data_IF_840332096520
#
_entry.id   IF_840332096520
#
_cell.length_a   1.000
_cell.length_b   1.000
_cell.length_c   1.000
_cell.angle_alpha   90.00
_cell.angle_beta   90.00
_cell.angle_gamma   90.00
#
_symmetry.space_group_name_H-M   'P 1'
#
loop_
_entity.id
_entity.type
_entity.pdbx_description
1 polymer ?
#
# COMPACT_ATOMS: atom_id res chain seq x y z
N UNK A 1 -6.74 -22.10 -2.56
CA UNK A 1 -6.65 -21.00 -1.59
C UNK A 1 -7.86 -20.70 -2.12
N UNK A 2 -8.80 -20.86 -1.61
CA UNK A 2 -10.26 -20.44 -1.49
C UNK A 2 -10.54 -18.81 -1.48
N UNK A 3 -10.61 -17.91 -2.47
CA UNK A 3 -10.90 -16.62 -2.39
C UNK A 3 -12.06 -16.85 -1.86
N UNK A 4 -12.73 -16.08 -0.89
CA UNK A 4 -14.01 -15.98 -0.32
C UNK A 4 -13.97 -14.10 -0.56
N UNK A 5 -15.54 -13.95 -0.96
CA UNK A 5 -15.62 -12.55 -0.55
C UNK A 5 -17.06 -12.76 0.04
N UNK A 6 -17.03 -11.48 0.24
CA UNK A 6 -18.60 -11.33 1.31
C UNK A 6 -19.10 -9.76 1.21
N UNK A 7 -20.33 -9.97 1.41
CA UNK A 7 -20.86 -8.65 1.45
C UNK A 7 -20.78 -8.02 3.07
N UNK A 8 -19.81 -6.87 2.72
CA UNK A 8 -20.51 -5.90 4.24
C UNK A 8 -21.29 -4.82 4.28
N UNK A 9 -22.30 -4.60 4.83
CA UNK A 9 -23.58 -4.08 5.03
C UNK A 9 -23.68 -3.34 6.49
N UNK A 10 -23.56 -1.77 6.38
CA UNK A 10 -23.36 -0.91 7.44
C UNK A 10 -24.89 -0.67 7.85
N UNK A 11 -25.43 -0.78 9.06
CA UNK A 11 -26.27 -0.33 9.29
C UNK A 11 -25.81 1.28 10.46
N UNK A 12 -26.27 2.13 10.26
CA UNK A 12 -26.27 3.75 10.74
C UNK A 12 -27.95 3.35 11.78
N UNK A 13 -27.25 4.04 13.03
CA UNK A 13 -28.65 5.00 13.52
C UNK A 13 -28.85 5.49 14.43
N UNK A 14 -29.15 6.91 14.57
CA UNK A 14 -28.75 7.66 15.10
C UNK A 14 -29.81 7.28 16.35
N UNK A 15 -29.23 7.60 17.59
CA UNK A 15 -29.76 6.74 19.32
C UNK A 15 -29.24 8.32 19.65
N UNK A 16 -30.70 8.89 20.03
CA UNK A 16 -31.24 10.01 20.78
C UNK A 16 -30.38 9.54 22.57
N UNK A 17 -30.14 10.66 23.07
CA UNK A 17 -29.77 10.25 24.33
C UNK A 17 -28.25 10.41 24.82
N UNK A 18 -27.57 10.13 25.82
CA UNK A 18 -26.10 10.44 26.24
C UNK A 18 -25.90 8.34 26.10
N UNK A 19 -24.70 8.22 25.20
CA UNK A 19 -23.98 6.89 25.35
C UNK A 19 -24.14 6.38 26.73
N UNK A 20 -24.65 5.18 26.96
CA UNK A 20 -24.79 4.12 28.22
C UNK A 20 -23.51 3.36 27.75
N UNK A 21 -22.50 3.37 28.51
CA UNK A 21 -21.51 2.60 28.78
C UNK A 21 -21.89 1.39 29.34
N UNK A 22 -20.96 0.19 28.75
CA UNK A 22 -21.42 -1.50 29.32
C UNK A 22 -20.45 -1.42 30.93
N UNK A 23 -20.94 -2.55 30.90
CA UNK A 23 -20.39 -2.84 32.47
C UNK A 23 -18.94 -3.29 32.41
N UNK A 24 -17.86 -2.01 33.51
CA UNK A 24 -16.82 -1.99 33.33
C UNK A 24 -15.83 -1.52 34.32
N UNK A 25 -14.59 -1.75 34.69
CA UNK A 25 -13.54 -0.63 35.46
C UNK A 25 -13.43 0.68 34.45
N UNK A 26 -14.38 1.79 35.21
CA UNK A 26 -13.87 3.10 34.46
C UNK A 26 -12.31 3.05 33.93
N UNK A 27 -11.86 3.71 33.10
CA UNK A 27 -10.90 3.94 32.57
C UNK A 27 -10.22 4.89 33.24
N UNK A 28 -8.80 5.41 33.73
CA UNK A 28 -8.42 6.02 33.78
C UNK A 28 -8.41 7.63 33.39
N UNK A 29 -8.66 7.59 32.06
CA UNK A 29 -8.62 8.83 31.49
C UNK A 29 -10.33 9.25 30.35
N UNK A 30 -11.62 9.32 31.34
CA UNK A 30 -12.51 9.24 30.60
C UNK A 30 -12.33 10.18 29.08
N UNK A 31 -12.67 9.34 28.16
CA UNK A 31 -13.07 10.55 26.81
C UNK A 31 -14.29 11.65 27.54
N UNK A 32 -14.43 12.66 26.67
CA UNK A 32 -15.98 13.76 26.53
C UNK A 32 -16.95 12.87 26.11
N UNK A 33 -17.96 13.51 27.48
CA UNK A 33 -19.28 12.95 27.48
C UNK A 33 -20.03 13.18 25.65
N UNK A 34 -20.12 12.03 24.86
CA UNK A 34 -21.30 12.40 23.56
C UNK A 34 -22.20 13.19 23.90
N UNK A 35 -22.18 14.39 24.05
CA UNK A 35 -23.71 15.54 23.67
C UNK A 35 -24.88 14.97 23.03
N UNK A 36 -25.39 15.00 23.98
CA UNK A 36 -27.48 15.05 23.44
C UNK A 36 -27.76 13.55 22.27
N UNK A 37 -26.63 13.17 21.02
CA UNK A 37 -27.43 12.15 20.37
C UNK A 37 -25.76 11.92 19.93
N UNK A 38 -26.19 10.18 19.28
CA UNK A 38 -24.69 9.57 19.00
C UNK A 38 -24.90 8.74 17.69
N UNK A 39 -24.72 8.43 16.81
CA UNK A 39 -24.41 7.41 15.97
C UNK A 39 -24.21 6.30 16.43
N UNK A 40 -24.53 5.23 16.22
CA UNK A 40 -24.27 3.66 16.06
C UNK A 40 -24.80 3.02 14.83
N UNK A 41 -22.98 2.81 14.55
CA UNK A 41 -23.19 1.45 13.61
C UNK A 41 -23.12 0.27 13.79
N UNK A 42 -23.80 -0.38 13.05
CA UNK A 42 -23.98 -1.76 12.90
C UNK A 42 -23.25 -2.44 12.23
N UNK A 43 -21.82 -3.21 11.82
CA UNK A 43 -22.07 -4.02 10.91
C UNK A 43 -22.27 -5.60 10.45
N UNK A 44 -22.77 -5.92 9.81
CA UNK A 44 -23.20 -7.06 9.37
C UNK A 44 -22.58 -8.08 7.82
N UNK A 45 -22.11 -9.18 8.18
CA UNK A 45 -21.34 -9.70 6.92
C UNK A 45 -22.81 -10.95 6.55
N UNK A 46 -22.84 -11.14 5.35
CA UNK A 46 -23.49 -12.22 4.22
C UNK A 46 -22.48 -13.07 3.20
N UNK A 47 -22.91 -14.08 3.51
CA UNK A 47 -21.77 -15.33 2.48
C UNK A 47 -22.50 -14.52 1.05
N UNK A 48 -21.86 -14.38 0.15
CA UNK A 48 -22.39 -14.60 -1.34
C UNK A 48 -21.73 -16.11 -1.92
N UNK A 49 -22.67 -16.22 -2.90
CA UNK A 49 -21.73 -17.06 -3.97
C UNK A 49 -21.11 -17.42 -4.46
N UNK A 50 -20.22 -18.76 -4.74
CA UNK A 50 -19.73 -19.00 -5.21
C UNK A 50 -19.27 -17.97 -7.25
N UNK A 51 -20.26 -18.10 -7.78
CA UNK A 51 -20.38 -16.87 -8.93
C UNK A 51 -20.32 -15.37 -8.74
N UNK A 52 -21.01 -15.13 -7.66
CA UNK A 52 -20.55 -13.85 -7.16
C UNK A 52 -19.12 -13.77 -6.90
N UNK A 53 -18.54 -14.35 -6.29
CA UNK A 53 -16.58 -14.62 -6.10
C UNK A 53 -16.14 -14.25 -6.90
N UNK A 54 -16.67 -15.52 -8.29
CA UNK A 54 -15.57 -15.80 -9.21
C UNK A 54 -16.17 -14.16 -10.10
N UNK A 55 -16.86 -13.68 -10.18
CA UNK A 55 -17.58 -12.56 -11.27
C UNK A 55 -16.67 -11.47 -10.49
N UNK A 56 -16.54 -11.26 -9.25
CA UNK A 56 -15.92 -10.51 -8.35
C UNK A 56 -14.16 -10.04 -8.61
N UNK A 57 -13.94 -11.61 -8.91
CA UNK A 57 -12.42 -12.11 -8.91
C UNK A 57 -11.92 -11.66 -10.78
N UNK A 58 -13.16 -11.80 -11.63
CA UNK A 58 -12.73 -11.75 -12.87
C UNK A 58 -12.77 -10.15 -12.99
N UNK A 59 -13.76 -9.44 -12.37
CA UNK A 59 -13.62 -8.17 -12.46
C UNK A 59 -12.74 -7.75 -11.62
N UNK A 60 -11.52 -7.64 -10.86
CA UNK A 60 -11.00 -7.58 -10.22
C UNK A 60 -9.70 -7.68 -10.39
N UNK A 61 -9.41 -8.71 -11.36
CA UNK A 61 -8.29 -8.98 -11.93
C UNK A 61 -8.03 -8.66 -13.07
N UNK A 62 -9.43 -7.20 -13.87
CA UNK A 62 -9.04 -7.33 -15.11
C UNK A 62 -8.84 -5.49 -15.02
N UNK A 63 -7.19 -5.71 -15.48
CA UNK A 63 -6.30 -4.17 -15.29
C UNK A 63 -5.66 -3.84 -16.31
N UNK A 64 -6.07 -2.23 -16.96
CA UNK A 64 -5.79 -1.88 -18.67
C UNK A 64 -4.60 -1.60 -18.22
N UNK A 65 -3.55 -1.85 -19.16
CA UNK A 65 -1.94 -1.23 -18.90
C UNK A 65 -2.27 -0.66 -20.29
N UNK A 66 -1.42 1.07 -20.08
CA UNK A 66 -1.34 2.18 -21.40
C UNK A 66 0.38 1.84 -21.53
N UNK A 67 0.70 1.83 -22.66
CA UNK A 67 1.98 2.13 -22.77
C UNK A 67 2.53 3.06 -24.04
N UNK A 68 3.24 3.93 -23.41
CA UNK A 68 3.76 4.95 -25.38
C UNK A 68 4.44 3.68 -25.85
N UNK A 69 4.22 3.58 -27.57
CA UNK A 69 5.17 2.89 -28.20
C UNK A 69 6.11 3.79 -28.88
N UNK A 70 7.66 3.74 -28.18
CA UNK A 70 8.27 4.47 -28.80
C UNK A 70 9.58 3.36 -30.39
N UNK A 71 9.37 4.40 -31.13
CA UNK A 71 10.27 3.29 -32.84
C UNK A 71 11.19 2.43 -32.07
N UNK A 72 11.07 1.16 -32.71
CA UNK A 72 11.96 -0.29 -32.42
C UNK A 72 12.04 -0.58 -31.30
N UNK A 73 11.13 -0.06 -30.49
CA UNK A 73 10.81 -0.70 -28.60
C UNK A 73 9.35 -1.91 -29.33
N UNK A 74 10.07 -3.04 -29.55
CA UNK A 74 9.34 -4.41 -29.22
C UNK A 74 9.49 -5.62 -28.34
N UNK A 75 8.20 -5.40 -27.70
CA UNK A 75 8.18 -6.33 -26.38
C UNK A 75 7.16 -7.35 -25.76
N UNK A 76 7.11 -7.93 -25.95
CA UNK A 76 6.28 -9.06 -25.86
C UNK A 76 5.02 -8.71 -24.99
N UNK A 77 3.66 -9.33 -24.88
CA UNK A 77 2.36 -8.79 -24.01
C UNK A 77 2.92 -9.72 -22.54
N UNK A 78 3.75 -10.81 -21.98
CA UNK A 78 3.96 -11.26 -21.00
C UNK A 78 5.25 -10.40 -20.50
N UNK A 79 6.41 -10.23 -21.21
CA UNK A 79 7.37 -9.21 -20.72
C UNK A 79 6.48 -7.42 -20.27
N UNK A 80 5.93 -6.53 -21.15
CA UNK A 80 4.95 -6.22 -20.91
C UNK A 80 4.53 -5.93 -19.41
N UNK A 81 3.95 -7.00 -19.20
CA UNK A 81 3.41 -7.27 -17.53
C UNK A 81 4.23 -7.33 -16.22
N UNK A 82 5.43 -8.17 -16.87
CA UNK A 82 6.58 -8.32 -15.90
C UNK A 82 7.55 -7.31 -15.21
N UNK A 83 7.46 -6.02 -16.17
CA UNK A 83 7.98 -4.99 -16.13
C UNK A 83 7.05 -4.06 -15.69
N UNK A 84 5.52 -3.98 -15.79
CA UNK A 84 4.99 -3.08 -15.22
C UNK A 84 4.45 -3.34 -13.53
N UNK A 85 5.11 -4.56 -13.41
CA UNK A 85 5.29 -5.30 -12.20
C UNK A 85 6.12 -4.81 -11.27
N UNK A 86 7.43 -4.88 -12.04
CA UNK A 86 8.45 -4.15 -11.46
C UNK A 86 8.48 -2.32 -11.56
N UNK A 87 7.27 -1.78 -12.19
CA UNK A 87 7.25 -0.56 -11.53
C UNK A 87 7.17 -0.24 -9.79
N UNK A 88 6.04 -1.51 -9.76
CA UNK A 88 5.93 -1.34 -8.21
C UNK A 88 7.06 -1.36 -7.01
N UNK A 89 8.36 -2.07 -7.39
CA UNK A 89 9.15 -1.86 -6.65
C UNK A 89 9.98 -0.69 -6.80
N UNK A 90 10.48 0.44 -7.84
CA UNK A 90 10.77 1.53 -7.76
C UNK A 90 9.43 2.45 -7.22
N UNK A 91 7.87 2.40 -6.96
CA UNK A 91 7.31 3.31 -5.97
C UNK A 91 7.69 2.62 -4.74
N UNK A 92 8.18 1.63 -4.24
CA UNK A 92 7.98 0.74 -2.80
C UNK A 92 9.24 1.33 -2.41
N UNK A 93 10.55 2.03 -3.43
CA UNK A 93 11.77 2.37 -2.74
C UNK A 93 11.23 4.00 -2.24
N UNK A 94 10.40 4.48 -3.41
CA UNK A 94 9.98 5.97 -2.59
C UNK A 94 9.54 5.72 -1.75
N UNK A 95 8.21 5.27 -1.41
CA UNK A 95 7.68 4.93 0.12
C UNK A 95 8.61 4.59 0.71
N UNK A 96 9.32 3.67 0.99
CA UNK A 96 10.31 3.46 2.32
C UNK A 96 11.47 4.83 2.62
N UNK A 97 11.92 5.91 0.84
CA UNK A 97 12.05 7.23 1.21
C UNK A 97 11.63 7.84 1.99
N UNK A 98 10.67 7.79 1.60
CA UNK A 98 9.45 9.11 2.61
C UNK A 98 9.17 8.55 3.96
N UNK A 99 8.62 6.98 4.42
CA UNK A 99 8.16 6.95 5.51
C UNK A 99 9.35 6.36 6.49
N UNK A 100 10.39 5.61 5.78
CA UNK A 100 11.18 4.72 6.49
C UNK A 100 10.52 3.30 7.13
N UNK A 101 11.54 2.08 7.67
CA UNK A 101 10.70 0.96 7.90
C UNK A 101 10.68 1.48 9.89
N UNK A 102 10.83 2.56 9.94
CA UNK A 102 11.18 2.92 11.76
C UNK A 102 10.83 4.28 12.21
N UNK A 103 9.85 5.09 10.98
CA UNK A 103 9.45 6.77 11.26
C UNK A 103 10.77 7.71 11.27
N UNK A 104 11.76 7.00 10.98
CA UNK A 104 12.92 7.80 10.15
C UNK A 104 13.25 8.03 9.03
N UNK A 105 12.29 8.03 8.43
CA UNK A 105 12.27 8.70 6.97
C UNK A 105 12.36 10.12 6.37
N UNK A 106 12.61 10.69 4.93
CA UNK A 106 13.17 12.48 5.07
C UNK A 106 11.87 12.75 5.70
N UNK A 107 10.72 12.65 5.97
CA UNK A 107 9.38 13.01 6.43
C UNK A 107 9.84 14.44 7.76
N UNK A 108 10.73 13.45 8.98
CA UNK A 108 11.12 13.95 9.80
C UNK A 108 12.06 14.74 9.84
N UNK A 109 12.78 15.38 9.12
CA UNK A 109 13.70 16.05 9.05
C UNK A 109 13.04 17.05 8.34
N UNK A 110 13.68 18.18 9.38
CA UNK A 110 13.16 19.42 8.45
C UNK A 110 14.43 20.48 8.48
N UNK A 111 14.90 20.80 7.45
CA UNK A 111 15.77 21.83 6.64
C UNK A 111 15.42 23.19 6.51
N UNK A 112 15.91 24.53 6.79
CA UNK A 112 15.84 25.65 6.78
C UNK A 112 15.44 26.48 5.69
N UNK A 113 16.35 25.74 4.59
CA UNK A 113 16.21 25.97 3.13
C UNK A 113 16.30 25.20 2.03
N UNK A 114 15.59 25.63 0.70
CA UNK A 114 15.20 24.84 -0.73
C UNK A 114 16.50 24.12 -1.12
N UNK A 115 17.81 24.95 -0.77
CA UNK A 115 19.01 24.28 -1.52
C UNK A 115 19.32 23.20 -0.56
N UNK A 116 19.22 22.96 0.51
CA UNK A 116 19.77 21.72 1.81
C UNK A 116 18.39 20.85 1.50
N UNK A 117 17.08 21.33 1.10
CA UNK A 117 16.11 20.24 0.65
C UNK A 117 16.48 19.46 -1.03
N UNK A 118 16.88 20.19 -1.73
CA UNK A 118 16.81 19.51 -2.59
C UNK A 118 18.33 18.89 -2.82
N UNK A 119 19.42 19.26 -2.16
CA UNK A 119 20.68 18.15 -1.89
C UNK A 119 20.56 17.13 -0.76
N UNK A 120 19.70 16.93 0.09
CA UNK A 120 19.09 15.90 1.02
C UNK A 120 18.11 14.89 -0.30
N UNK A 121 17.58 15.46 -0.59
CA UNK A 121 16.90 14.50 -1.70
C UNK A 121 17.63 14.06 -2.64
N UNK A 122 18.36 14.71 -3.36
CA UNK A 122 19.41 14.21 -4.19
C UNK A 122 20.29 13.19 -3.60
N UNK A 123 20.82 13.08 -2.51
CA UNK A 123 21.39 11.85 -1.81
C UNK A 123 21.05 10.55 -1.76
N UNK A 124 19.60 11.00 -1.19
CA UNK A 124 18.70 9.91 -1.32
C UNK A 124 18.49 9.31 -2.31
N UNK A 125 18.00 9.72 -3.65
CA UNK A 125 17.72 9.07 -4.98
C UNK A 125 19.27 8.99 -5.31
N UNK A 126 20.57 9.05 -5.11
CA UNK A 126 21.34 8.47 -5.00
C UNK A 126 21.33 7.65 -4.50
N UNK A 127 21.54 7.02 -3.53
CA UNK A 127 21.50 5.83 -1.93
C UNK A 127 20.35 5.36 -2.58
N UNK A 128 19.28 5.72 -3.35
CA UNK A 128 18.37 4.49 -4.02
C UNK A 128 18.96 3.65 -4.87
N UNK A 129 19.49 4.52 -5.82
CA UNK A 129 20.12 3.89 -6.80
C UNK A 129 20.67 3.08 -6.86
N UNK A 130 22.14 3.48 -5.97
CA UNK A 130 23.09 2.11 -5.62
C UNK A 130 22.76 1.05 -4.90
N UNK A 131 21.38 1.05 -3.82
CA UNK A 131 20.32 0.04 -3.12
C UNK A 131 20.52 -1.04 -3.78
N UNK A 132 19.52 0.20 -4.45
CA UNK A 132 19.27 -1.05 -6.15
C UNK A 132 20.23 -1.99 -6.83
N UNK A 133 21.29 -1.31 -7.19
CA UNK A 133 22.20 -1.99 -8.10
C UNK A 133 22.81 -2.93 -7.57
N UNK A 134 23.04 -3.16 -5.91
CA UNK A 134 23.56 -4.37 -5.22
C UNK A 134 22.52 -5.35 -5.28
N UNK A 135 21.42 -5.50 -5.84
CA UNK A 135 20.66 -6.75 -6.32
C UNK A 135 21.03 -7.13 -7.69
N UNK A 136 22.18 -7.38 -8.15
CA UNK A 136 22.51 -7.93 -9.43
C UNK A 136 22.24 -9.35 -8.87
N UNK A 137 21.26 -9.92 -9.69
CA UNK A 137 21.03 -11.54 -9.86
C UNK A 137 21.92 -12.15 -10.09
N UNK A 138 22.42 -13.01 -9.50
CA UNK A 138 23.18 -14.47 -8.99
C UNK A 138 23.94 -15.09 -11.15
N UNK A 139 23.38 -14.52 -11.87
CA UNK A 139 23.74 -15.07 -13.03
C UNK A 139 25.10 -14.36 -13.68
N UNK A 140 25.67 -13.14 -13.03
CA UNK A 140 27.37 -12.76 -13.42
C UNK A 140 28.50 -13.20 -12.27
N UNK A 141 28.26 -14.42 -12.24
CA UNK A 141 29.39 -15.38 -11.69
C UNK A 141 29.86 -15.44 -12.81
N UNK A 142 31.27 -15.48 -13.37
CA UNK A 142 31.65 -16.11 -14.80
C UNK A 142 32.14 -17.40 -14.81
N UNK A 143 32.07 -18.47 -15.15
CA UNK A 143 32.46 -19.79 -15.20
C UNK A 143 33.84 -19.75 -14.66
N UNK A 144 33.95 -20.49 -13.33
CA UNK A 144 34.87 -21.08 -12.82
C UNK A 144 35.19 -22.48 -13.53
N UNK A 145 35.97 -22.55 -14.56
CA UNK A 145 37.15 -23.05 -15.49
C UNK A 145 37.57 -24.15 -14.25
N UNK A 146 37.03 -25.74 -14.76
CA UNK A 146 37.01 -26.64 -13.96
C UNK A 146 38.84 -27.01 -13.72
N UNK A 147 39.56 -27.41 -12.87
CA UNK A 147 40.64 -28.92 -13.41
C UNK A 147 40.48 -29.54 -11.96
#
# INVERSE_FOLDING_TARGET
MDYVTIDLHAAITRVEGPLVRGRGRPRKRPEPELAKSHYRIAYHTSPVSEDICTQRLRTQATFILIRTRNDGWVIDDAELIDRYKGQYHNEHGFAWLKSGPSHKGLNPIFLATPTRIASLCFLYCVGLVIWDTDICPPRCRRPVVAN
#
